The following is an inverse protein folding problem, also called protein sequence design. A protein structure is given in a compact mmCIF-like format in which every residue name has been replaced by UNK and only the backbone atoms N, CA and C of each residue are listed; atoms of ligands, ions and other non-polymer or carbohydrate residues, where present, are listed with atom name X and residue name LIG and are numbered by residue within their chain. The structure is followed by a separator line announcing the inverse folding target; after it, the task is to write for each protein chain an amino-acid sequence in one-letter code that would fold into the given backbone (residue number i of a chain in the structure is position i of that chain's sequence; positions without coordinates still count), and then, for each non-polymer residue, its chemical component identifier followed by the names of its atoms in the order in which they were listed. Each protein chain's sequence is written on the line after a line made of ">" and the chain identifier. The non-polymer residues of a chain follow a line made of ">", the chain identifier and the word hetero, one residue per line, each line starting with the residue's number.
data_IF_764836992729
#
_entry.id   IF_764836992729
#
_cell.length_a   1.000
_cell.length_b   1.000
_cell.length_c   1.000
_cell.angle_alpha   90.00
_cell.angle_beta   90.00
_cell.angle_gamma   90.00
#
_symmetry.space_group_name_H-M   'P 1'
#
loop_
_entity.id
_entity.type
_entity.pdbx_description
1 polymer ?
#
# COMPACT_ATOMS: atom_id res chain seq x y z
N UNK A 1 -8.21 0.26 23.28
CA UNK A 1 -7.37 0.62 22.01
C UNK A 1 -8.32 -0.69 21.11
N UNK A 2 -8.16 -0.16 20.41
CA UNK A 2 -8.76 -1.60 18.80
C UNK A 2 -7.39 -2.26 18.65
N UNK A 3 -7.90 -3.33 18.90
CA UNK A 3 -6.51 -4.63 18.41
C UNK A 3 -6.45 -5.05 17.27
N UNK A 4 -5.72 -4.43 16.57
CA UNK A 4 -5.58 -4.63 15.20
C UNK A 4 -4.41 -5.38 14.97
N UNK A 5 -4.10 -6.81 14.52
CA UNK A 5 -2.89 -7.27 14.12
C UNK A 5 -2.24 -6.41 12.09
N UNK A 6 -1.30 -5.49 12.56
CA UNK A 6 -0.66 -4.90 11.37
C UNK A 6 0.57 -5.50 11.06
N UNK A 7 0.78 -5.75 10.44
CA UNK A 7 2.31 -5.92 9.44
C UNK A 7 2.57 -4.37 8.43
N UNK A 8 3.65 -4.09 8.29
CA UNK A 8 4.37 -3.47 7.79
C UNK A 8 6.10 -3.95 7.15
N UNK A 9 5.79 -3.45 6.02
CA UNK A 9 7.50 -3.18 5.24
C UNK A 9 8.21 -2.23 5.60
N UNK A 10 9.56 -3.00 6.78
CA UNK A 10 10.18 -1.93 7.34
C UNK A 10 11.72 -2.98 6.51
N UNK A 11 11.80 -1.89 5.84
CA UNK A 11 13.20 -2.55 4.84
C UNK A 11 14.06 -3.27 5.39
N UNK A 12 14.17 -4.74 5.36
CA UNK A 12 15.21 -5.82 5.44
C UNK A 12 15.65 -7.04 4.31
N UNK A 13 16.32 -6.38 3.43
CA UNK A 13 16.22 -6.88 2.02
C UNK A 13 17.20 -8.04 2.28
N UNK A 14 17.10 -9.33 3.11
CA UNK A 14 17.72 -10.06 2.76
C UNK A 14 16.85 -11.41 2.37
N UNK A 15 16.87 -12.16 1.19
CA UNK A 15 16.28 -13.28 0.43
C UNK A 15 14.89 -13.55 0.04
N UNK A 16 14.27 -13.46 1.59
CA UNK A 16 12.85 -13.75 2.20
C UNK A 16 11.75 -12.58 2.07
N UNK A 17 11.97 -11.43 1.14
CA UNK A 17 11.25 -10.84 1.03
C UNK A 17 10.00 -10.84 0.49
N UNK A 18 10.17 -11.58 -0.76
CA UNK A 18 9.21 -11.45 -2.08
C UNK A 18 8.07 -12.67 -1.01
N UNK A 19 8.34 -13.60 -0.46
CA UNK A 19 7.49 -14.68 -0.27
C UNK A 19 6.93 -14.21 1.00
N UNK A 20 7.59 -13.07 1.96
CA UNK A 20 7.19 -12.72 3.35
C UNK A 20 5.86 -11.35 2.97
N UNK A 21 6.40 -10.93 2.15
CA UNK A 21 5.19 -9.72 1.14
C UNK A 21 3.89 -10.47 0.71
N UNK A 22 4.19 -11.59 -0.26
CA UNK A 22 3.00 -12.55 -0.63
C UNK A 22 1.96 -13.03 0.74
N UNK A 23 2.53 -13.79 1.86
CA UNK A 23 2.20 -14.23 2.69
C UNK A 23 1.56 -13.05 3.66
N UNK A 24 2.18 -11.72 3.40
CA UNK A 24 1.71 -10.84 4.25
C UNK A 24 -0.13 -10.44 3.40
N UNK A 25 0.37 -10.17 2.39
CA UNK A 25 -0.89 -9.63 1.65
C UNK A 25 -1.89 -11.07 1.15
N UNK A 26 -1.56 -12.04 1.15
CA UNK A 26 -2.71 -13.02 0.95
C UNK A 26 -3.05 -13.43 2.58
N UNK A 27 -2.82 -13.01 3.81
CA UNK A 27 -3.39 -13.12 5.22
C UNK A 27 -3.99 -12.21 5.64
N UNK A 28 -3.46 -10.47 5.16
CA UNK A 28 -4.38 -9.82 4.77
C UNK A 28 -6.54 -9.64 5.36
N UNK A 29 -6.81 -8.76 5.83
CA UNK A 29 -7.89 -8.75 5.92
C UNK A 29 -8.51 -7.20 4.47
N UNK A 30 -7.19 -6.37 5.30
CA UNK A 30 -7.32 -5.28 4.30
C UNK A 30 -5.80 -4.51 3.95
N UNK A 31 -6.15 -4.11 2.81
CA UNK A 31 -4.32 -3.36 2.51
C UNK A 31 -4.59 -2.04 2.47
N UNK A 32 -3.35 -1.55 3.27
CA UNK A 32 -3.67 -0.15 3.26
C UNK A 32 -2.52 0.71 2.10
N UNK A 33 -3.02 1.60 1.43
CA UNK A 33 -1.88 1.73 0.48
C UNK A 33 -1.16 2.98 0.84
N UNK A 34 -0.43 3.24 1.16
CA UNK A 34 0.40 4.71 1.91
C UNK A 34 1.09 5.51 0.92
N UNK A 35 0.36 6.34 -0.05
CA UNK A 35 0.76 6.90 -1.11
C UNK A 35 1.58 8.55 -0.62
N UNK A 36 2.20 7.88 -1.23
CA UNK A 36 3.84 9.22 -1.53
C UNK A 36 4.57 9.16 -2.58
N UNK A 37 5.22 9.72 -2.85
CA UNK A 37 6.31 9.47 -3.97
C UNK A 37 7.14 8.44 -4.22
N UNK A 38 8.02 8.09 -2.52
CA UNK A 38 9.01 7.29 -2.80
C UNK A 38 8.11 5.97 -2.57
N UNK A 39 6.36 5.51 -1.84
CA UNK A 39 5.59 4.58 -2.68
C UNK A 39 5.58 4.31 -4.12
N UNK A 40 5.55 5.35 -4.54
CA UNK A 40 5.24 5.32 -5.72
C UNK A 40 6.58 4.81 -7.17
N UNK A 41 7.82 5.10 -6.33
CA UNK A 41 9.32 5.02 -7.10
C UNK A 41 9.69 3.40 -6.57
N UNK A 42 8.83 2.57 -5.36
CA UNK A 42 9.69 1.42 -4.88
C UNK A 42 9.05 0.25 -5.78
N UNK A 43 9.36 -0.39 -5.91
CA UNK A 43 9.51 -1.91 -7.11
C UNK A 43 8.76 -3.14 -5.89
N UNK A 44 8.79 -2.66 -4.77
CA UNK A 44 8.23 -3.75 -3.43
C UNK A 44 6.89 -3.25 -3.22
N UNK A 45 6.60 -2.40 -3.05
CA UNK A 45 5.22 -1.35 -3.06
C UNK A 45 4.50 -1.51 -3.77
N UNK A 46 5.33 -1.03 -4.99
CA UNK A 46 4.51 -1.71 -6.58
C UNK A 46 3.86 -3.58 -6.49
N UNK A 47 4.81 -4.27 -6.12
CA UNK A 47 4.20 -5.56 -6.32
C UNK A 47 3.44 -5.82 -5.21
N UNK A 48 3.54 -5.25 -4.05
CA UNK A 48 2.46 -6.12 -3.07
C UNK A 48 1.14 -5.04 -3.56
N UNK A 49 0.88 -4.00 -4.32
CA UNK A 49 -0.27 -3.36 -4.49
C UNK A 49 -0.61 -3.57 -5.53
N UNK A 50 -0.25 -4.13 -6.53
CA UNK A 50 -0.22 -5.24 -7.85
C UNK A 50 -0.96 -6.33 -7.22
N UNK A 51 -0.45 -6.93 -6.66
CA UNK A 51 -0.78 -8.43 -6.12
C UNK A 51 -1.55 -8.29 -5.10
N UNK A 52 -1.86 -7.70 -4.47
CA UNK A 52 -3.51 -7.07 -3.53
C UNK A 52 -4.49 -6.85 -4.27
N UNK A 53 -4.17 -6.12 -5.62
CA UNK A 53 -5.66 -5.86 -6.75
C UNK A 53 -5.81 -7.45 -7.68
N UNK A 54 -5.47 -8.01 -7.66
CA UNK A 54 -4.86 -9.53 -8.49
C UNK A 54 -5.70 -10.32 -7.53
N UNK A 55 -5.35 -10.61 -6.38
CA UNK A 55 -6.05 -11.19 -4.89
C UNK A 55 -7.53 -10.55 -4.68
N UNK A 56 -8.20 -9.44 -5.24
CA UNK A 56 -8.95 -8.43 -5.29
C UNK A 56 -9.39 -8.25 -3.66
N UNK A 57 -8.25 -8.13 -3.06
CA UNK A 57 -8.16 -7.35 -1.71
C UNK A 57 -8.53 -6.27 -1.45
N UNK A 58 -10.10 -6.23 -0.19
CA UNK A 58 -10.11 -4.66 0.05
C UNK A 58 -8.85 -3.86 0.34
N UNK A 59 -8.99 -2.69 -0.27
CA UNK A 59 -7.37 -1.94 -0.73
C UNK A 59 -8.04 -0.34 -0.03
N UNK A 60 -7.58 0.14 0.45
CA UNK A 60 -7.85 1.45 1.40
C UNK A 60 -6.55 2.48 0.54
N UNK A 61 -6.56 3.30 -0.30
CA UNK A 61 -5.59 4.69 -1.00
C UNK A 61 -5.51 5.25 0.43
N UNK A 62 -4.02 5.72 1.07
CA UNK A 62 -3.97 6.56 1.69
C UNK A 62 -2.82 7.85 1.41
N UNK A 63 -3.11 9.23 1.17
CA UNK A 63 -2.71 10.10 0.56
C UNK A 63 -1.66 10.66 1.85
N UNK A 64 -0.65 10.42 1.56
CA UNK A 64 0.48 10.49 2.53
C UNK A 64 1.60 11.43 2.87
N UNK A 65 1.73 12.33 1.04
CA UNK A 65 2.61 13.80 1.22
C UNK A 65 1.30 14.50 0.55
N UNK A 66 1.81 16.03 1.30
CA UNK A 66 0.99 17.10 0.71
C UNK A 66 1.02 17.37 -0.71
N UNK A 67 0.55 17.67 -1.42
CA UNK A 67 -0.05 18.16 -2.97
C UNK A 67 0.73 16.87 -3.59
N UNK A 68 0.95 15.90 -3.22
CA UNK A 68 1.54 14.98 -4.17
C UNK A 68 -0.14 14.29 -4.60
N UNK A 69 0.13 13.97 -5.94
CA UNK A 69 -1.01 13.57 -6.62
C UNK A 69 -0.59 12.24 -7.61
N UNK A 70 -1.08 11.07 -6.78
CA UNK A 70 -1.13 9.57 -7.62
C UNK A 70 -0.93 9.34 -9.25
N UNK A 71 0.65 8.59 -9.87
CA UNK A 71 0.11 8.49 -11.39
C UNK A 71 0.46 7.11 -11.76
N UNK A 72 0.53 7.13 -13.05
CA UNK A 72 0.40 5.75 -13.85
C UNK A 72 -0.29 5.22 -13.13
N UNK A 73 0.50 3.36 -12.85
CA UNK A 73 0.06 2.64 -12.01
C UNK A 73 -0.65 3.05 -10.92
N UNK A 74 -0.05 3.91 -9.62
CA UNK A 74 -0.97 4.25 -8.39
C UNK A 74 -2.04 5.18 -8.84
N UNK A 75 -1.84 5.74 -9.83
CA UNK A 75 -2.69 6.72 -10.61
C UNK A 75 -4.21 5.96 -11.01
N UNK A 76 -4.04 5.05 -11.45
CA UNK A 76 -5.03 4.21 -11.66
C UNK A 76 -5.46 3.11 -10.41
N UNK A 77 -4.90 2.74 -9.18
CA UNK A 77 -5.25 2.21 -7.86
C UNK A 77 -6.19 3.11 -7.24
N UNK A 78 -5.78 4.22 -6.97
CA UNK A 78 -6.15 5.89 -6.78
C UNK A 78 -7.92 6.25 -7.41
N UNK A 79 -8.23 5.95 -8.83
CA UNK A 79 -9.19 6.62 -9.17
C UNK A 79 -10.46 5.39 -9.36
N UNK A 80 -9.66 4.30 -9.05
CA UNK A 80 -10.85 3.31 -8.82
C UNK A 80 -11.69 3.19 -7.33
N UNK A 81 -10.79 3.71 -6.80
CA UNK A 81 -11.04 3.60 -4.50
C UNK A 81 -11.08 4.47 -3.71
N UNK A 82 -12.03 4.72 -3.16
CA UNK A 82 -12.27 5.91 -2.02
C UNK A 82 -10.81 6.15 -1.51
N UNK A 83 -10.29 7.32 -1.50
CA UNK A 83 -9.05 7.23 -0.57
C UNK A 83 -9.52 8.31 0.88
N UNK A 84 -8.42 8.32 1.45
CA UNK A 84 -8.49 8.83 2.58
C UNK A 84 -7.07 9.87 2.77
N UNK A 85 -7.12 11.24 2.89
CA UNK A 85 -6.34 11.89 2.87
C UNK A 85 -5.85 12.63 4.47
N UNK A 86 -4.75 11.62 4.65
CA UNK A 86 -3.69 12.16 5.70
C UNK A 86 -2.86 13.42 5.27
N UNK A 87 -2.60 13.71 4.63
CA UNK A 87 -1.74 14.89 3.95
C UNK A 87 -1.96 16.28 4.53
N UNK A 88 -3.42 16.16 4.73
CA UNK A 88 -3.91 17.71 4.83
C UNK A 88 -4.34 17.44 6.72
N UNK A 89 -4.32 16.54 7.36
CA UNK A 89 -4.34 16.22 8.65
C UNK A 89 -3.48 17.33 9.62
N UNK A 90 -3.30 18.21 10.51
CA UNK A 90 -2.62 18.85 11.29
C UNK A 90 -1.92 17.99 12.36
#
# INVERSE_FOLDING_TARGET
>A
SLHYNVWLDVDNINGGVLESMAQAVENSSIVLICMNEQYKQSYYCRLEAEYATELRKPCIPCLMQPRFRPYGWLGIIKGAKIHVDFATSP
#
